data_IF_475850426460
#
_entry.id   IF_475850426460
#
_cell.length_a   1.000
_cell.length_b   1.000
_cell.length_c   1.000
_cell.angle_alpha   90.00
_cell.angle_beta   90.00
_cell.angle_gamma   90.00
#
_symmetry.space_group_name_H-M   'P 1'
#
loop_
_entity.id
_entity.type
_entity.pdbx_description
1 polymer ?
#
# COMPACT_ATOMS: atom_id res chain seq x y z
N UNK A 1 -0.65 27.45 -18.43
CA UNK A 1 -0.96 26.76 -16.92
C UNK A 1 -2.86 26.43 -17.44
N UNK A 2 -2.60 24.90 -17.12
CA UNK A 2 -4.44 24.74 -16.68
C UNK A 2 -4.88 25.55 -15.84
N UNK A 3 -6.05 25.88 -16.11
CA UNK A 3 -6.92 26.71 -15.66
C UNK A 3 -7.34 25.75 -14.85
N UNK A 4 -7.34 26.12 -13.52
CA UNK A 4 -8.07 24.47 -12.77
C UNK A 4 -9.10 25.05 -11.58
N UNK A 5 -9.80 25.97 -12.22
CA UNK A 5 -10.92 26.75 -12.33
C UNK A 5 -12.13 25.90 -11.11
N UNK A 6 -12.31 24.91 -11.78
CA UNK A 6 -13.48 23.69 -11.30
C UNK A 6 -12.84 22.47 -10.68
N UNK A 7 -11.65 22.44 -10.23
CA UNK A 7 -11.12 21.26 -9.29
C UNK A 7 -10.85 22.11 -7.94
N UNK A 8 -11.49 21.21 -6.92
CA UNK A 8 -11.25 21.33 -5.59
C UNK A 8 -9.58 21.61 -4.73
N UNK A 9 -9.05 22.19 -4.54
CA UNK A 9 -7.93 22.88 -4.22
C UNK A 9 -7.59 22.20 -3.26
N UNK A 10 -7.38 20.69 -3.73
CA UNK A 10 -7.02 19.64 -2.45
C UNK A 10 -5.25 19.18 -2.78
N UNK A 11 -5.07 19.62 -4.22
CA UNK A 11 -3.75 19.24 -4.32
C UNK A 11 -2.96 20.47 -4.83
N UNK A 12 -1.76 20.48 -4.75
CA UNK A 12 -0.69 21.24 -5.21
C UNK A 12 0.03 20.89 -6.26
N UNK A 13 -0.31 20.90 -7.31
CA UNK A 13 0.11 20.16 -8.54
C UNK A 13 1.97 20.79 -8.84
N UNK A 14 2.53 19.91 -9.32
CA UNK A 14 3.92 20.83 -10.10
C UNK A 14 3.27 21.57 -11.24
N UNK A 15 4.08 22.45 -12.10
CA UNK A 15 3.68 22.87 -13.04
C UNK A 15 4.55 21.79 -14.25
N UNK A 16 3.43 20.75 -14.21
CA UNK A 16 3.96 20.24 -15.97
C UNK A 16 3.08 19.14 -15.85
N UNK A 17 2.65 18.74 -17.22
CA UNK A 17 1.64 18.03 -17.34
C UNK A 17 2.16 16.85 -18.31
N UNK A 18 1.82 15.70 -17.98
CA UNK A 18 2.55 14.21 -18.88
C UNK A 18 1.02 14.17 -19.87
N UNK A 19 1.75 13.65 -21.30
CA UNK A 19 0.81 13.32 -22.44
C UNK A 19 0.54 11.75 -22.44
N UNK A 20 2.09 10.84 -22.06
CA UNK A 20 2.46 9.39 -22.42
C UNK A 20 3.21 8.71 -21.67
N UNK A 21 3.85 7.93 -21.65
CA UNK A 21 4.17 6.91 -20.62
C UNK A 21 4.56 5.73 -21.38
N UNK A 22 5.85 5.38 -20.97
CA UNK A 22 6.12 4.22 -21.73
C UNK A 22 7.20 2.84 -20.41
N UNK A 23 7.63 1.84 -20.17
CA UNK A 23 7.67 1.08 -19.32
C UNK A 23 8.25 2.73 -18.05
N UNK A 24 9.54 2.55 -17.51
CA UNK A 24 9.52 3.47 -16.40
C UNK A 24 9.93 4.89 -16.92
N UNK A 25 9.14 5.41 -18.08
CA UNK A 25 9.31 7.02 -18.31
C UNK A 25 8.30 7.05 -18.53
N UNK A 26 7.91 9.06 -18.36
CA UNK A 26 6.87 9.89 -19.25
C UNK A 26 7.30 10.75 -20.01
N UNK A 27 6.51 11.40 -20.80
CA UNK A 27 7.09 12.19 -21.57
C UNK A 27 5.38 13.87 -21.04
N UNK A 28 6.03 15.05 -21.34
CA UNK A 28 5.27 16.31 -21.17
C UNK A 28 4.90 16.37 -22.60
N UNK A 29 4.03 17.78 -22.55
CA UNK A 29 3.31 18.09 -23.35
C UNK A 29 4.17 18.94 -24.65
N UNK A 30 5.15 19.03 -23.63
CA UNK A 30 6.24 19.43 -24.77
C UNK A 30 7.35 18.52 -25.08
N UNK A 31 7.23 17.16 -25.27
CA UNK A 31 8.15 16.00 -25.45
C UNK A 31 8.85 15.88 -24.73
N UNK A 32 9.24 17.14 -23.84
CA UNK A 32 10.40 16.55 -22.23
C UNK A 32 10.08 15.14 -21.45
N UNK A 33 11.18 13.80 -21.48
CA UNK A 33 10.98 12.68 -21.23
C UNK A 33 11.86 12.76 -19.46
N UNK A 34 10.96 12.44 -19.15
CA UNK A 34 11.37 12.19 -17.02
C UNK A 34 11.45 10.05 -16.96
N UNK A 35 12.49 10.44 -16.06
CA UNK A 35 12.44 9.38 -15.56
C UNK A 35 11.33 8.69 -14.40
N UNK A 36 10.64 7.86 -14.20
CA UNK A 36 9.09 7.79 -13.15
C UNK A 36 10.01 7.03 -12.13
N UNK A 37 10.66 7.74 -10.98
CA UNK A 37 11.45 7.26 -9.87
C UNK A 37 10.26 6.91 -8.79
N UNK A 38 9.11 7.30 -8.56
CA UNK A 38 7.94 7.40 -7.74
C UNK A 38 6.52 6.87 -8.58
N UNK A 39 6.50 5.82 -9.32
CA UNK A 39 5.28 5.42 -10.27
C UNK A 39 3.85 5.86 -9.88
N UNK A 40 3.21 6.92 -9.66
CA UNK A 40 2.25 6.96 -8.99
C UNK A 40 1.99 7.09 -7.28
N UNK A 41 3.33 6.93 -6.55
CA UNK A 41 3.18 6.27 -5.65
C UNK A 41 2.99 4.83 -5.50
N UNK A 42 4.20 3.38 -6.53
CA UNK A 42 3.97 2.56 -6.04
C UNK A 42 2.96 2.18 -6.43
N UNK A 43 1.88 2.98 -7.51
CA UNK A 43 1.09 2.60 -8.25
C UNK A 43 1.26 1.59 -9.61
N UNK A 44 2.16 2.11 -10.28
CA UNK A 44 2.30 1.69 -11.66
C UNK A 44 3.75 0.80 -12.03
N UNK A 45 3.33 -0.51 -11.02
CA UNK A 45 4.66 -1.66 -10.72
C UNK A 45 5.12 -1.90 -11.56
N UNK A 46 4.52 -2.20 -12.96
CA UNK A 46 4.67 -2.59 -14.67
C UNK A 46 4.90 -1.41 -15.36
N UNK A 47 5.20 -0.67 -15.02
CA UNK A 47 5.65 0.67 -15.85
C UNK A 47 4.58 1.13 -16.23
N UNK A 48 4.39 2.11 -17.21
CA UNK A 48 3.44 2.63 -18.12
C UNK A 48 3.43 1.94 -19.01
N UNK A 49 2.21 1.88 -19.80
CA UNK A 49 1.31 1.59 -21.14
C UNK A 49 1.89 0.11 -21.11
N UNK A 50 2.23 -0.83 -20.45
CA UNK A 50 2.51 -2.28 -20.40
C UNK A 50 1.98 -3.21 -21.54
N UNK A 51 2.45 -3.50 -22.22
CA UNK A 51 1.79 -4.34 -23.55
C UNK A 51 0.33 -5.04 -23.25
N UNK A 52 0.41 -5.87 -21.93
CA UNK A 52 -0.15 -7.04 -21.46
C UNK A 52 -1.59 -6.53 -20.57
N UNK A 53 -1.06 -5.23 -20.33
CA UNK A 53 -2.04 -4.17 -19.01
C UNK A 53 -3.13 -3.63 -20.20
N UNK A 54 -2.67 -3.07 -21.66
CA UNK A 54 -3.72 -2.57 -22.29
C UNK A 54 -3.83 -3.45 -23.19
N UNK A 55 -3.15 -3.92 -23.67
CA UNK A 55 -4.11 -5.36 -24.39
C UNK A 55 -5.23 -6.01 -23.40
N UNK A 56 -5.02 -6.25 -22.47
CA UNK A 56 -6.58 -7.24 -21.31
C UNK A 56 -7.38 -5.82 -20.86
N UNK A 57 -6.85 -4.92 -21.17
CA UNK A 57 -7.71 -3.39 -20.55
C UNK A 57 -8.95 -3.86 -21.81
N UNK A 58 -8.43 -3.35 -23.45
CA UNK A 58 -8.59 -2.95 -24.56
C UNK A 58 -9.92 -4.23 -25.16
N UNK A 59 -9.61 -5.46 -24.46
CA UNK A 59 -10.26 -6.91 -24.60
C UNK A 59 -11.03 -7.07 -23.55
N UNK A 60 -11.14 -6.95 -22.70
CA UNK A 60 -12.04 -6.51 -21.32
C UNK A 60 -13.11 -5.66 -21.61
N UNK A 61 -12.58 -4.51 -21.96
CA UNK A 61 -13.52 -3.51 -22.36
C UNK A 61 -14.43 -3.58 -23.11
N UNK A 62 -14.34 -4.16 -24.74
CA UNK A 62 -14.76 -4.84 -25.63
C UNK A 62 -15.88 -5.88 -25.35
N UNK A 63 -15.95 -6.50 -24.07
CA UNK A 63 -16.80 -8.06 -23.57
C UNK A 63 -17.85 -7.10 -22.82
N UNK A 64 -17.61 -7.01 -21.16
CA UNK A 64 -17.99 -6.64 -20.30
C UNK A 64 -17.29 -5.92 -19.30
N UNK A 65 -17.78 -4.74 -18.84
CA UNK A 65 -17.09 -3.16 -17.66
C UNK A 65 -17.56 -4.12 -16.23
N UNK A 66 -18.97 -4.14 -16.37
CA UNK A 66 -19.15 -4.60 -14.98
C UNK A 66 -20.74 -5.67 -14.98
N UNK A 67 -21.20 -6.38 -13.75
CA UNK A 67 -22.54 -6.48 -14.02
C UNK A 67 -23.08 -6.43 -12.31
N UNK A 68 -22.40 -5.94 -11.07
CA UNK A 68 -22.87 -5.82 -9.99
C UNK A 68 -22.47 -7.59 -9.43
N UNK A 69 -21.77 -7.53 -7.73
CA UNK A 69 -22.15 -8.71 -7.47
C UNK A 69 -23.21 -9.33 -6.69
N UNK A 70 -24.66 -8.92 -7.42
CA UNK A 70 -25.74 -9.77 -7.75
C UNK A 70 -24.98 -11.06 -8.09
N UNK A 71 -24.48 -11.19 -8.90
CA UNK A 71 -24.11 -12.31 -9.79
C UNK A 71 -22.49 -13.12 -10.03
N UNK A 72 -22.26 -13.60 -10.06
CA UNK A 72 -21.20 -14.62 -10.33
C UNK A 72 -20.29 -13.96 -11.27
N UNK A 73 -18.88 -13.65 -10.74
CA UNK A 73 -17.94 -12.97 -11.68
C UNK A 73 -16.82 -13.86 -11.91
N UNK A 74 -16.75 -14.50 -12.99
CA UNK A 74 -15.63 -15.64 -13.31
C UNK A 74 -14.23 -14.95 -12.63
N UNK A 75 -13.92 -13.55 -13.61
CA UNK A 75 -12.85 -12.98 -13.41
C UNK A 75 -12.65 -12.73 -11.88
N UNK A 76 -13.52 -12.19 -11.26
CA UNK A 76 -13.37 -12.32 -9.59
C UNK A 76 -12.69 -13.46 -8.93
N UNK A 77 -13.17 -14.34 -9.02
CA UNK A 77 -13.15 -15.90 -8.38
C UNK A 77 -11.77 -15.95 -8.97
N UNK A 78 -11.12 -15.80 -10.37
CA UNK A 78 -10.12 -16.01 -10.46
C UNK A 78 -8.71 -15.51 -10.06
N UNK A 79 -9.17 -14.32 -9.70
CA UNK A 79 -8.03 -13.14 -9.14
C UNK A 79 -8.24 -13.39 -7.85
N UNK A 80 -9.21 -13.93 -6.83
CA UNK A 80 -8.89 -14.27 -5.78
C UNK A 80 -8.06 -15.53 -5.67
N UNK A 81 -8.95 -16.76 -6.76
CA UNK A 81 -7.82 -18.12 -6.45
C UNK A 81 -5.99 -17.36 -6.78
N UNK A 82 -5.88 -16.78 -7.59
CA UNK A 82 -4.57 -16.24 -7.74
C UNK A 82 -3.98 -15.44 -6.52
N UNK A 83 -4.48 -14.65 -6.05
CA UNK A 83 -3.99 -13.72 -4.66
C UNK A 83 -3.76 -15.10 -2.93
N UNK A 84 -5.27 -16.07 -3.50
CA UNK A 84 -4.62 -16.97 -2.10
C UNK A 84 -3.89 -17.77 -2.48
N UNK A 85 -3.55 -18.16 -3.38
CA UNK A 85 -2.52 -19.03 -3.70
C UNK A 85 -1.02 -18.24 -3.47
N UNK A 86 -1.16 -16.79 -3.56
CA UNK A 86 0.75 -16.46 -3.43
C UNK A 86 0.31 -15.92 -1.70
N UNK A 87 -0.63 -15.84 -1.17
CA UNK A 87 -0.83 -15.28 -0.06
C UNK A 87 -0.68 -16.29 1.30
N UNK A 88 -1.25 -17.61 1.00
CA UNK A 88 -1.87 -18.46 1.78
C UNK A 88 -2.93 -17.79 2.34
N UNK A 89 -3.57 -17.23 2.11
CA UNK A 89 -4.70 -16.78 2.58
C UNK A 89 -6.04 -17.12 2.35
N UNK A 90 -7.17 -17.16 2.85
CA UNK A 90 -8.11 -18.29 2.19
C UNK A 90 -9.60 -17.48 1.71
N UNK A 91 -9.47 -16.21 1.62
CA UNK A 91 -11.00 -14.99 1.14
C UNK A 91 -10.31 -13.91 1.17
N UNK A 92 -11.00 -13.01 -0.13
CA UNK A 92 -10.77 -11.74 -0.62
C UNK A 92 -11.85 -11.03 -0.73
N UNK A 93 -12.19 -10.10 -0.46
CA UNK A 93 -13.60 -9.36 -0.65
C UNK A 93 -13.04 -7.93 -1.51
N UNK A 94 -13.13 -7.51 -3.07
CA UNK A 94 -12.77 -6.99 -3.33
C UNK A 94 -13.45 -5.11 -3.43
N UNK A 95 -12.50 -3.96 -3.60
CA UNK A 95 -13.22 -2.84 -3.49
C UNK A 95 -12.57 -2.15 -4.49
N UNK A 96 -11.97 -0.49 -4.22
CA UNK A 96 -11.86 0.26 -5.41
C UNK A 96 -10.65 0.69 -5.27
N UNK A 97 -10.17 0.50 -3.99
CA UNK A 97 -8.75 1.41 -3.31
C UNK A 97 -8.68 0.77 -1.94
N UNK A 98 -6.92 1.37 -1.63
CA UNK A 98 -6.76 1.06 -0.11
C UNK A 98 -7.33 1.49 0.81
N UNK A 99 -8.17 2.59 0.68
CA UNK A 99 -8.64 3.38 2.04
C UNK A 99 -9.86 2.15 1.85
N UNK A 100 -10.55 1.97 1.12
CA UNK A 100 -11.93 0.81 1.04
C UNK A 100 -11.85 -1.00 1.77
N UNK A 101 -10.42 -1.02 1.04
CA UNK A 101 -9.79 -2.31 1.67
C UNK A 101 -9.70 -2.56 3.30
N UNK A 102 -9.32 -0.73 3.73
CA UNK A 102 -9.02 -1.11 5.14
C UNK A 102 -9.85 -0.78 5.96
N UNK A 103 -11.16 -0.08 5.34
CA UNK A 103 -12.96 -0.57 5.74
C UNK A 103 -13.37 -1.29 6.22
N UNK A 104 -12.80 -2.41 4.85
CA UNK A 104 -13.13 -3.68 5.05
C UNK A 104 -12.16 -4.03 5.99
N UNK A 105 -10.93 -3.97 6.59
CA UNK A 105 -10.34 -4.88 7.44
C UNK A 105 -10.55 -4.16 8.98
N UNK A 106 -11.17 -2.83 8.95
CA UNK A 106 -11.66 -2.15 10.39
C UNK A 106 -13.01 -3.10 10.76
N UNK A 107 -13.78 -2.92 9.99
CA UNK A 107 -15.07 -3.84 10.01
C UNK A 107 -15.21 -5.43 10.18
N UNK A 108 -14.16 -5.68 10.00
CA UNK A 108 -13.97 -7.31 10.09
C UNK A 108 -13.44 -7.10 11.71
N UNK A 109 -12.23 -6.58 12.49
CA UNK A 109 -12.19 -6.35 13.76
C UNK A 109 -13.01 -5.93 14.44
N UNK A 110 -13.99 -4.95 14.50
CA UNK A 110 -15.27 -4.68 15.21
C UNK A 110 -16.08 -5.86 14.90
N UNK A 111 -16.47 -6.60 13.83
CA UNK A 111 -17.30 -7.55 14.39
C UNK A 111 -17.05 -8.54 15.46
N UNK A 112 -15.67 -8.96 14.87
CA UNK A 112 -14.73 -9.57 15.62
C UNK A 112 -14.59 -9.75 16.81
N UNK A 113 -14.57 -8.54 17.62
CA UNK A 113 -14.70 -8.00 18.80
C UNK A 113 -16.37 -7.96 19.31
N UNK A 114 -17.18 -7.72 18.41
CA UNK A 114 -18.66 -7.84 19.15
C UNK A 114 -19.37 -8.86 19.25
N UNK A 115 -18.55 -10.09 18.37
CA UNK A 115 -18.32 -11.69 18.39
C UNK A 115 -17.90 -12.38 19.64
N UNK A 116 -16.98 -11.83 20.42
CA UNK A 116 -16.22 -12.19 21.89
C UNK A 116 -16.88 -11.12 22.95
N UNK A 117 -17.88 -11.05 22.41
CA UNK A 117 -19.09 -9.92 23.31
C UNK A 117 -18.02 -8.13 24.29
N UNK A 118 -17.12 -7.83 23.11
CA UNK A 118 -16.71 -6.55 23.53
C UNK A 118 -17.68 -5.51 22.89
N UNK A 119 -17.61 -4.96 24.04
CA UNK A 119 -18.84 -3.58 23.80
C UNK A 119 -18.38 -2.62 22.44
N UNK A 120 -16.98 -2.08 22.57
CA UNK A 120 -16.44 -1.08 22.29
C UNK A 120 -14.92 -1.38 21.83
N UNK A 121 -15.23 -2.36 20.33
CA UNK A 121 -13.67 -3.38 20.35
C UNK A 121 -12.88 -2.17 19.70
N UNK A 122 -11.35 -1.79 19.80
CA UNK A 122 -10.42 -0.96 19.10
C UNK A 122 -9.23 -2.09 19.01
N UNK A 123 -9.01 -0.84 18.21
CA UNK A 123 -7.43 -1.26 17.35
C UNK A 123 -6.43 -0.64 17.52
N UNK A 124 -5.20 -1.18 17.66
CA UNK A 124 -4.20 -0.32 17.89
C UNK A 124 -3.66 -0.25 16.24
N UNK A 125 -3.51 1.16 16.40
CA UNK A 125 -2.47 1.49 14.90
C UNK A 125 -1.38 2.25 15.02
N UNK A 126 -0.51 2.75 14.70
CA UNK A 126 0.46 3.22 14.45
C UNK A 126 1.25 4.84 14.38
N UNK A 127 1.81 5.68 15.17
CA UNK A 127 2.38 6.71 14.92
C UNK A 127 2.77 6.88 13.54
N UNK A 128 2.46 7.80 13.23
CA UNK A 128 3.14 8.52 11.98
C UNK A 128 2.66 7.21 10.64
N UNK A 129 1.48 6.51 10.93
CA UNK A 129 0.80 5.59 9.80
C UNK A 129 0.01 6.16 9.16
N UNK A 130 -0.53 5.80 7.53
CA UNK A 130 -1.44 6.16 6.54
C UNK A 130 -2.05 4.98 6.47
N UNK A 131 -3.38 5.20 6.56
CA UNK A 131 -4.22 4.17 5.78
C UNK A 131 -5.20 4.64 5.29
N UNK A 132 -5.34 5.74 5.27
CA UNK A 132 -6.83 6.19 4.11
C UNK A 132 -7.25 7.41 4.62
N UNK A 133 -7.72 8.31 3.70
CA UNK A 133 -9.17 8.94 3.86
C UNK A 133 -10.04 9.45 4.12
N UNK A 134 -10.80 8.36 4.23
CA UNK A 134 -12.14 8.23 4.51
C UNK A 134 -11.89 8.01 5.78
N UNK A 135 -13.22 8.51 6.68
CA UNK A 135 -13.61 9.02 8.15
C UNK A 135 -12.99 7.60 9.25
N UNK A 136 -13.00 6.44 8.94
CA UNK A 136 -12.41 5.21 9.68
C UNK A 136 -10.82 5.25 9.14
N UNK A 137 -10.32 5.13 8.07
CA UNK A 137 -8.92 5.12 7.70
C UNK A 137 -8.06 6.49 7.99
N UNK A 138 -8.80 7.63 8.11
CA UNK A 138 -8.64 8.98 8.21
C UNK A 138 -7.82 8.79 9.75
N UNK A 139 -9.06 8.31 10.47
CA UNK A 139 -9.29 8.11 12.20
C UNK A 139 -7.98 7.05 12.82
N UNK A 140 -7.47 6.10 11.68
CA UNK A 140 -6.82 5.17 12.03
C UNK A 140 -5.15 5.68 11.75
N UNK A 141 -5.15 6.79 10.30
CA UNK A 141 -3.77 7.22 9.83
C UNK A 141 -3.35 8.12 11.18
N UNK A 142 -1.68 7.71 11.25
CA UNK A 142 -1.41 8.15 12.58
C UNK A 142 -0.60 9.75 12.00
N UNK A 143 -1.35 10.09 11.16
CA UNK A 143 -0.61 12.01 11.00
C UNK A 143 -1.73 12.68 11.34
N UNK A 144 -1.36 13.81 12.68
CA UNK A 144 -2.39 14.60 12.55
C UNK A 144 -2.89 15.65 12.29
N UNK A 145 -1.89 16.32 11.15
CA UNK A 145 -1.93 17.11 10.45
C UNK A 145 -3.22 16.83 8.85
N UNK A 146 -3.29 16.13 9.09
CA UNK A 146 -4.61 15.05 7.76
C UNK A 146 -5.90 14.80 8.58
N UNK A 147 -5.70 14.61 10.07
CA UNK A 147 -6.96 14.57 10.75
C UNK A 147 -7.34 15.84 11.11
N UNK A 148 -7.05 17.13 11.32
CA UNK A 148 -7.19 18.60 12.17
C UNK A 148 -8.56 18.94 11.09
N UNK A 149 -9.29 19.61 11.49
CA UNK A 149 -10.48 20.23 11.23
C UNK A 149 -11.68 19.02 10.27
N UNK A 150 -11.08 17.74 11.43
CA UNK A 150 -12.30 16.47 10.64
C UNK A 150 -12.62 15.75 11.91
N UNK A 151 -13.12 16.49 13.36
CA UNK A 151 -13.45 15.98 14.10
C UNK A 151 -14.62 16.13 14.41
N UNK A 152 -15.59 15.42 15.09
CA UNK A 152 -15.09 14.40 15.42
C UNK A 152 -14.45 12.62 14.36
N UNK A 153 -13.55 12.39 15.08
CA UNK A 153 -12.99 11.28 14.39
C UNK A 153 -13.61 10.31 15.05
N UNK A 154 -13.65 8.59 13.76
CA UNK A 154 -14.30 7.47 14.71
C UNK A 154 -13.80 6.93 15.57
N UNK A 155 -14.49 6.65 16.51
CA UNK A 155 -13.44 5.69 17.85
C UNK A 155 -13.19 4.78 17.78
N UNK A 156 -12.66 4.01 18.77
CA UNK A 156 -11.90 2.77 18.73
C UNK A 156 -10.68 2.74 18.37
N UNK A 157 -9.88 3.63 18.17
CA UNK A 157 -8.72 3.41 17.61
C UNK A 157 -7.51 3.41 18.94
N UNK A 158 -6.55 2.99 19.23
CA UNK A 158 -5.15 2.94 20.02
C UNK A 158 -3.89 3.46 19.63
N UNK A 159 -3.39 4.32 19.88
CA UNK A 159 -2.09 4.64 19.17
C UNK A 159 -0.92 4.31 19.98
N UNK A 160 -0.02 3.27 19.16
CA UNK A 160 1.16 3.09 19.68
C UNK A 160 2.56 3.53 18.73
N UNK A 161 3.99 3.90 19.31
CA UNK A 161 4.49 3.98 18.66
C UNK A 161 4.65 2.67 17.82
N UNK A 162 5.59 3.18 16.19
CA UNK A 162 5.56 1.89 15.59
C UNK A 162 7.30 1.61 16.07
N UNK A 163 7.46 0.30 15.65
CA UNK A 163 8.57 -0.19 15.54
C UNK A 163 8.62 -0.75 17.89
N UNK A 164 7.97 -0.67 18.35
CA UNK A 164 7.87 -0.21 19.98
C UNK A 164 6.64 -1.60 20.56
N UNK A 165 7.39 -2.67 20.76
CA UNK A 165 6.66 -3.86 20.87
C UNK A 165 6.35 -3.80 22.72
N UNK A 166 7.24 -2.85 23.38
CA UNK A 166 6.62 -2.75 24.90
C UNK A 166 5.53 -1.82 25.18
N UNK A 167 5.49 -0.92 24.42
CA UNK A 167 3.97 -0.06 24.10
C UNK A 167 2.87 -0.66 24.22
N UNK A 168 2.84 -1.74 23.12
CA UNK A 168 1.84 -2.58 22.11
C UNK A 168 1.74 -3.54 23.71
N UNK A 169 2.75 -4.35 24.32
CA UNK A 169 2.40 -4.92 25.81
C UNK A 169 1.67 -4.26 26.72
N UNK A 170 2.06 -3.29 26.91
CA UNK A 170 1.87 -2.11 28.01
C UNK A 170 0.36 -1.95 27.51
N UNK A 171 -0.41 -1.60 26.44
CA UNK A 171 -1.37 -1.37 26.01
C UNK A 171 -2.51 -2.99 26.15
N UNK A 172 -1.61 -3.93 26.11
CA UNK A 172 -2.70 -5.17 25.75
C UNK A 172 -2.46 -5.59 27.74
N UNK A 173 -1.85 -4.87 28.38
CA UNK A 173 -2.05 -5.47 30.37
C UNK A 173 -3.28 -4.47 30.58
N UNK A 174 -3.62 -3.35 29.78
CA UNK A 174 -4.49 -2.04 30.17
C UNK A 174 -5.65 -1.95 29.76
N UNK A 175 -5.60 -2.56 28.43
CA UNK A 175 -7.08 -2.53 27.78
C UNK A 175 -7.70 -3.89 27.27
N UNK A 176 -8.36 -4.32 27.41
CA UNK A 176 -9.72 -5.00 26.99
C UNK A 176 -10.58 -5.09 26.41
N UNK A 177 -10.68 -3.79 25.29
CA UNK A 177 -11.15 -3.85 24.45
C UNK A 177 -10.26 -4.18 23.08
N UNK A 178 -9.52 -4.51 22.89
CA UNK A 178 -8.33 -4.49 21.78
C UNK A 178 -8.46 -6.05 21.48
N UNK A 179 -8.82 -5.83 20.29
CA UNK A 179 -9.23 -6.60 19.28
C UNK A 179 -8.28 -7.24 18.00
N UNK A 180 -7.97 -6.33 17.81
CA UNK A 180 -6.64 -6.22 16.35
C UNK A 180 -5.74 -5.48 16.52
N UNK A 181 -4.12 -5.44 16.24
CA UNK A 181 -3.63 -4.37 15.46
C UNK A 181 -3.57 -4.31 13.87
N UNK A 182 -3.80 -3.16 13.31
CA UNK A 182 -3.80 -2.79 12.07
C UNK A 182 -2.07 -2.06 12.01
N UNK A 183 -1.52 -2.16 11.40
CA UNK A 183 0.30 -2.10 10.90
C UNK A 183 0.62 -2.26 9.49
N UNK A 184 1.62 -1.23 9.21
CA UNK A 184 2.22 -1.33 7.73
C UNK A 184 3.41 -2.02 8.06
N UNK A 185 3.54 -3.03 6.90
CA UNK A 185 5.13 -3.53 7.52
C UNK A 185 6.21 -2.70 6.78
N UNK A 186 6.30 -2.11 6.81
CA UNK A 186 7.40 -0.83 6.19
C UNK A 186 6.48 0.56 5.77
N UNK A 187 6.10 1.37 6.72
CA UNK A 187 5.57 2.89 6.53
C UNK A 187 6.21 3.63 5.29
N UNK A 188 4.89 3.57 4.72
CA UNK A 188 5.45 4.49 3.01
C UNK A 188 5.93 5.50 3.99
N UNK A 189 4.60 6.61 3.84
CA UNK A 189 4.01 7.94 3.92
C UNK A 189 4.64 8.16 5.22
N UNK A 190 5.22 8.17 6.40
CA UNK A 190 5.58 8.23 7.29
C UNK A 190 7.24 7.88 7.15
N UNK A 191 7.72 7.75 6.14
CA UNK A 191 9.40 7.65 5.81
C UNK A 191 10.08 6.98 5.47
N UNK A 192 9.74 5.88 5.01
CA UNK A 192 10.17 4.19 4.59
C UNK A 192 10.74 4.23 5.46
N UNK A 193 9.61 3.71 7.05
CA UNK A 193 10.67 3.36 8.09
C UNK A 193 10.48 1.39 8.42
N UNK A 194 11.26 1.25 8.33
CA UNK A 194 11.70 -0.03 8.34
C UNK A 194 11.91 -0.59 9.37
N UNK A 195 11.18 -1.76 10.15
CA UNK A 195 11.45 -1.92 11.23
C UNK A 195 12.51 -3.06 11.55
N UNK A 196 12.74 -3.23 12.96
CA UNK A 196 13.76 -4.49 13.32
C UNK A 196 13.17 -5.77 12.39
N UNK A 197 14.08 -6.45 12.73
CA UNK A 197 13.52 -7.52 11.70
C UNK A 197 12.66 -8.67 12.81
N UNK A 198 12.87 -9.03 13.59
CA UNK A 198 11.74 -9.27 14.66
C UNK A 198 10.24 -8.66 14.82
N UNK A 199 10.11 -7.09 14.73
CA UNK A 199 8.99 -6.89 14.80
C UNK A 199 7.99 -7.67 14.79
N UNK A 200 7.58 -7.57 13.35
CA UNK A 200 5.68 -8.16 12.98
C UNK A 200 5.93 -9.95 13.28
N UNK A 201 6.80 -10.59 13.45
CA UNK A 201 6.84 -11.60 14.71
C UNK A 201 6.65 -11.52 16.34
N UNK A 202 7.10 -10.15 16.65
CA UNK A 202 6.72 -10.23 18.32
C UNK A 202 5.34 -9.89 17.91
N UNK A 203 4.74 -8.84 16.86
CA UNK A 203 3.60 -8.70 16.74
C UNK A 203 2.56 -10.03 16.70
N UNK A 204 2.73 -10.61 16.12
CA UNK A 204 1.75 -11.95 15.75
C UNK A 204 1.73 -12.85 16.83
N UNK A 205 2.66 -13.14 17.80
CA UNK A 205 3.21 -13.70 18.72
C UNK A 205 1.73 -12.84 19.76
N UNK A 206 2.26 -11.39 20.22
CA UNK A 206 0.94 -11.23 21.06
C UNK A 206 -0.33 -11.03 20.41
N UNK A 207 -0.63 -11.27 19.65
CA UNK A 207 -1.90 -11.57 18.59
C UNK A 207 -2.52 -13.00 19.10
N UNK A 208 -1.08 -13.68 19.14
CA UNK A 208 -1.84 -15.34 19.49
C UNK A 208 -2.15 -15.25 20.71
N UNK A 209 -1.12 -14.47 21.74
CA UNK A 209 -1.50 -14.22 23.38
C UNK A 209 -2.78 -14.24 23.81
N UNK A 210 -3.28 -12.61 22.94
CA UNK A 210 -4.37 -11.90 23.40
C UNK A 210 -5.50 -12.66 22.91
N UNK A 211 -5.34 -13.37 21.70
CA UNK A 211 -6.43 -14.09 20.82
C UNK A 211 -6.94 -12.83 19.99
N UNK A 212 -6.31 -11.97 19.13
CA UNK A 212 -6.29 -10.64 18.02
C UNK A 212 -6.25 -11.20 17.01
N UNK A 213 -6.85 -10.33 16.08
CA UNK A 213 -6.17 -10.49 14.55
C UNK A 213 -5.07 -9.67 14.59
N UNK A 214 -3.78 -9.78 13.60
CA UNK A 214 -2.54 -9.23 13.18
C UNK A 214 -4.08 -8.79 11.21
N UNK A 215 -3.51 -7.33 11.15
CA UNK A 215 -4.27 -6.90 10.14
C UNK A 215 -2.72 -6.29 9.52
N UNK A 216 -2.06 -6.79 8.45
CA UNK A 216 -1.43 -6.16 7.50
C UNK A 216 -1.83 -5.01 6.52
N UNK A 217 -1.47 -3.79 6.46
CA UNK A 217 -1.39 -2.82 5.84
C UNK A 217 -0.54 -3.15 4.38
N UNK A 218 -0.68 -3.67 3.55
CA UNK A 218 0.55 -4.14 2.66
C UNK A 218 -0.29 -3.53 1.20
N UNK A 219 -0.76 -2.09 1.00
CA UNK A 219 -1.16 -1.55 -0.01
C UNK A 219 -0.48 -0.77 -1.12
N UNK A 220 1.06 -0.16 0.52
CA UNK A 220 2.34 0.00 -1.03
C UNK A 220 3.63 -0.98 -0.90
N UNK A 221 3.50 -2.10 0.42
CA UNK A 221 4.44 -3.04 0.59
C UNK A 221 4.27 -4.13 -0.44
N UNK A 222 2.99 -4.29 -0.56
CA UNK A 222 2.46 -5.54 -1.67
C UNK A 222 3.13 -5.72 -2.94
N UNK A 223 2.89 -6.97 -3.79
CA UNK A 223 2.75 -7.14 -5.36
C UNK A 223 4.02 -6.98 -5.85
N UNK A 224 5.02 -7.64 -4.76
CA UNK A 224 6.75 -7.41 -4.97
C UNK A 224 7.61 -6.30 -5.11
N UNK A 225 6.86 -5.51 -4.25
CA UNK A 225 7.43 -4.05 -4.00
C UNK A 225 8.87 -4.23 -2.93
N UNK A 226 8.70 -5.35 -2.11
CA UNK A 226 9.91 -5.33 -1.02
C UNK A 226 10.46 -6.61 -1.43
N UNK A 227 10.22 -7.30 -3.12
CA UNK A 227 11.23 -8.42 -3.09
C UNK A 227 11.00 -9.76 -2.12
N UNK A 228 9.85 -9.63 -1.47
CA UNK A 228 8.88 -11.12 -2.24
C UNK A 228 7.57 -10.21 -2.93
N UNK A 229 6.42 -11.16 -2.51
CA UNK A 229 4.90 -11.14 -2.88
C UNK A 229 4.45 -10.09 -2.11
N UNK A 230 5.08 -10.37 -0.85
CA UNK A 230 4.14 -9.13 0.36
C UNK A 230 5.26 -9.14 1.30
N UNK A 231 5.46 -8.37 2.34
CA UNK A 231 6.04 -7.73 3.54
C UNK A 231 6.61 -8.90 4.20
N UNK A 232 5.19 -9.23 4.54
CA UNK A 232 4.91 -10.58 6.17
C UNK A 232 5.99 -11.58 5.30
N UNK A 233 6.03 -11.83 4.25
CA UNK A 233 6.94 -13.33 4.16
C UNK A 233 8.21 -12.87 4.37
N UNK A 234 8.44 -12.08 4.24
CA UNK A 234 10.22 -11.79 4.93
C UNK A 234 10.74 -12.32 6.22
N UNK A 235 9.34 -12.43 7.14
CA UNK A 235 9.72 -12.54 8.50
C UNK A 235 8.92 -14.27 8.37
N UNK A 236 8.00 -14.69 7.74
CA UNK A 236 7.59 -16.04 7.84
C UNK A 236 6.59 -16.14 8.63
N UNK A 237 5.58 -15.19 9.03
CA UNK A 237 4.55 -15.30 9.72
C UNK A 237 3.32 -15.22 8.81
N UNK A 238 2.05 -14.74 9.31
CA UNK A 238 0.91 -15.28 8.75
C UNK A 238 0.22 -14.31 9.35
N UNK A 239 -0.56 -13.21 8.47
CA UNK A 239 -1.53 -12.27 9.12
C UNK A 239 -2.78 -13.18 8.95
N UNK A 240 -3.67 -12.45 9.86
CA UNK A 240 -5.18 -12.80 10.15
C UNK A 240 -5.77 -12.03 8.46
N UNK A 241 -5.61 -10.69 8.77
CA UNK A 241 -6.14 -10.05 7.58
C UNK A 241 -4.97 -9.13 6.72
N UNK A 242 -4.85 -9.25 5.45
CA UNK A 242 -4.01 -8.49 4.81
C UNK A 242 -4.89 -6.75 3.56
N UNK A 243 -4.21 -6.27 3.76
CA UNK A 243 -5.26 -5.29 2.33
C UNK A 243 -3.82 -5.02 1.09
N UNK A 244 -4.58 -4.42 -0.21
CA UNK A 244 -3.96 -4.44 -1.20
C UNK A 244 -4.38 -3.24 -1.85
N UNK A 245 -3.85 -2.61 -2.94
CA UNK A 245 -4.26 -2.33 -3.47
C UNK A 245 -2.76 -1.53 -4.52
N UNK A 246 -2.83 0.03 -4.83
CA UNK A 246 -2.07 0.25 -5.85
C UNK A 246 -1.44 -0.55 -6.90
N UNK A 247 -0.33 -1.10 -6.57
CA UNK A 247 0.09 -2.15 -7.61
C UNK A 247 -0.45 -2.85 -8.07
N UNK A 248 -1.80 -3.69 -7.12
CA UNK A 248 -2.56 -4.71 -7.48
C UNK A 248 -3.01 -4.51 -9.19
N UNK A 249 -3.19 -3.44 -9.02
CA UNK A 249 -3.91 -2.67 -10.72
C UNK A 249 -3.22 -1.98 -11.32
N UNK A 250 -2.49 -2.06 -11.34
CA UNK A 250 -1.32 -1.14 -12.34
C UNK A 250 -1.89 0.25 -12.82
N UNK A 251 -2.29 1.15 -12.17
CA UNK A 251 -3.50 2.42 -12.21
C UNK A 251 -4.34 2.02 -12.70
N UNK A 252 -4.69 1.10 -12.70
CA UNK A 252 -6.67 1.09 -12.32
C UNK A 252 -7.47 0.83 -11.04
N UNK A 253 -8.50 1.41 -10.89
CA UNK A 253 -8.95 1.64 -9.28
C UNK A 253 -9.13 -0.15 -8.94
N UNK A 254 -8.62 -0.74 -7.81
CA UNK A 254 -8.73 -1.83 -7.42
C UNK A 254 -8.28 -1.97 -6.26
N UNK A 255 -8.63 -2.35 -5.27
CA UNK A 255 -8.42 -2.95 -3.41
C UNK A 255 -8.97 -3.69 -2.93
N UNK A 256 -7.86 -4.76 -2.48
CA UNK A 256 -8.75 -5.81 -1.82
C UNK A 256 -8.18 -5.93 -0.29
N UNK A 257 -9.34 -6.77 0.19
CA UNK A 257 -9.18 -7.42 1.42
C UNK A 257 -8.99 -8.79 1.81
N UNK A 258 -7.86 -9.17 1.95
CA UNK A 258 -7.63 -10.91 2.34
C UNK A 258 -7.72 -11.41 3.67
N UNK A 259 -8.51 -12.59 3.77
CA UNK A 259 -8.56 -12.79 5.53
C UNK A 259 -8.22 -13.86 5.30
N UNK A 260 -7.86 -14.73 6.37
CA UNK A 260 -7.40 -16.10 6.82
C UNK A 260 -8.77 -17.32 6.68
N UNK A 261 -8.75 -18.16 6.97
CA UNK A 261 -10.62 -18.93 7.04
C UNK A 261 -10.99 -18.12 8.46
N UNK A 262 -10.34 -18.14 9.43
CA UNK A 262 -11.09 -17.71 10.62
C UNK A 262 -11.59 -16.28 9.87
N UNK A 263 -10.87 -15.75 9.60
CA UNK A 263 -11.38 -13.91 9.69
C UNK A 263 -12.42 -13.85 8.72
N UNK A 264 -12.07 -14.47 7.68
CA UNK A 264 -12.89 -14.56 6.49
C UNK A 264 -14.18 -14.80 6.32
N UNK A 265 -14.61 -15.79 7.64
CA UNK A 265 -15.80 -16.20 8.40
C UNK A 265 -16.88 -14.69 8.87
N UNK A 266 -16.17 -14.14 8.87
CA UNK A 266 -16.57 -12.81 10.68
C UNK A 266 -17.73 -11.97 9.47
N UNK A 267 -17.60 -11.76 8.41
CA UNK A 267 -18.29 -10.81 7.75
C UNK A 267 -19.41 -12.30 6.73
N UNK A 268 -20.66 -11.71 7.01
CA UNK A 268 -21.58 -12.65 6.38
C UNK A 268 -22.74 -11.54 5.10
N UNK A 269 -23.38 -12.36 4.04
CA UNK A 269 -23.87 -11.28 3.50
C UNK A 269 -24.86 -10.73 4.15
N UNK A 270 -24.73 -9.23 3.58
CA UNK A 270 -25.15 -8.08 3.95
C UNK A 270 -24.47 -7.00 4.93
N UNK A 271 -23.41 -7.64 5.35
CA UNK A 271 -22.41 -6.94 6.92
C UNK A 271 -21.74 -5.86 5.58
N UNK A 272 -21.07 -5.64 4.51
CA UNK A 272 -20.41 -4.72 3.77
C UNK A 272 -20.74 -5.40 2.37
N UNK A 273 -20.44 -4.54 1.36
CA UNK A 273 -20.23 -4.48 -0.10
C UNK A 273 -20.02 -3.43 -0.90
N UNK A 274 -19.33 -3.02 -2.09
CA UNK A 274 -19.79 -2.35 -2.99
C UNK A 274 -19.86 -2.66 -4.11
N UNK A 275 -20.00 -1.26 -5.03
CA UNK A 275 -20.32 -1.63 -6.39
C UNK A 275 -20.09 -2.00 -7.07
N UNK A 276 -19.12 -1.40 -6.75
CA UNK A 276 -18.24 -1.63 -8.73
C UNK A 276 -16.59 -2.32 -8.28
N UNK A 277 -16.58 -2.83 -7.09
CA UNK A 277 -15.46 -3.77 -6.43
C UNK A 277 -15.16 -5.43 -7.25
N UNK A 278 -14.48 -5.72 -7.37
CA UNK A 278 -14.41 -7.12 -7.80
C UNK A 278 -15.04 -6.46 -9.39
N UNK A 279 -15.43 -6.01 -9.95
CA UNK A 279 -16.01 -6.13 -11.39
C UNK A 279 -15.04 -7.09 -12.76
N UNK A 280 -15.46 -7.31 -13.78
CA UNK A 280 -15.24 -7.74 -14.77
C UNK A 280 -13.46 -7.23 -15.24
N UNK A 281 -13.86 -6.10 -15.06
CA UNK A 281 -12.72 -5.22 -15.74
C UNK A 281 -11.24 -4.86 -15.19
N UNK A 282 -11.32 -4.66 -13.87
CA UNK A 282 -10.58 -5.14 -12.86
C UNK A 282 -10.34 -6.07 -12.66
N UNK A 283 -10.41 -6.88 -12.14
CA UNK A 283 -10.18 -8.25 -12.06
C UNK A 283 -9.38 -8.87 -13.08
N UNK A 284 -9.87 -8.67 -14.49
CA UNK A 284 -8.81 -9.02 -15.37
C UNK A 284 -8.02 -8.41 -15.87
N UNK A 285 -7.68 -7.13 -15.35
CA UNK A 285 -6.60 -6.29 -15.50
C UNK A 285 -5.05 -7.03 -14.34
N UNK A 286 -6.14 -6.86 -12.73
CA UNK A 286 -5.45 -7.00 -12.01
C UNK A 286 -4.86 -8.83 -12.10
N UNK A 287 -5.88 -9.27 -12.67
CA UNK A 287 -4.96 -10.94 -12.98
C UNK A 287 -4.04 -10.95 -13.32
N UNK A 288 -3.97 -10.52 -14.58
CA UNK A 288 -2.72 -9.78 -15.51
C UNK A 288 -1.61 -8.86 -15.10
N UNK A 289 -1.78 -8.35 -13.98
CA UNK A 289 -0.70 -8.01 -13.63
C UNK A 289 -0.11 -9.51 -12.26
N UNK A 290 -0.64 -9.94 -12.32
CA UNK A 290 0.16 -11.04 -10.90
C UNK A 290 0.74 -11.83 -12.18
N UNK A 291 0.34 -12.25 -13.02
CA UNK A 291 0.69 -13.11 -14.32
C UNK A 291 1.91 -12.89 -14.60
N UNK A 292 1.94 -11.22 -14.92
CA UNK A 292 3.23 -10.64 -15.13
C UNK A 292 4.30 -10.37 -14.60
N UNK A 293 3.76 -9.93 -12.92
CA UNK A 293 5.15 -10.30 -12.29
C UNK A 293 5.07 -11.46 -12.11
N UNK A 294 4.78 -13.02 -12.27
CA UNK A 294 4.80 -14.17 -12.05
C UNK A 294 5.98 -14.74 -12.91
N UNK A 295 5.64 -13.80 -14.11
CA UNK A 295 6.02 -14.76 -15.52
C UNK A 295 7.49 -14.02 -15.66
N UNK A 296 8.24 -12.64 -15.44
CA UNK A 296 8.84 -11.90 -15.70
C UNK A 296 9.91 -12.24 -14.52
N UNK A 297 9.61 -12.96 -13.45
CA UNK A 297 10.37 -12.74 -11.95
C UNK A 297 10.88 -11.75 -11.47
N UNK A 298 9.90 -10.73 -11.53
CA UNK A 298 9.81 -9.63 -10.56
C UNK A 298 10.01 -9.10 -10.09
N UNK A 299 9.53 -10.17 -8.79
CA UNK A 299 9.85 -10.25 -7.10
C UNK A 299 11.13 -10.25 -6.86
N UNK A 300 12.21 -11.09 -7.51
CA UNK A 300 13.11 -11.21 -7.61
C UNK A 300 13.78 -10.05 -8.38
N UNK A 301 13.44 -9.66 -9.63
CA UNK A 301 14.32 -8.40 -10.01
C UNK A 301 14.17 -7.34 -8.99
N UNK A 302 13.28 -6.58 -8.35
CA UNK A 302 13.00 -5.88 -6.96
C UNK A 302 13.98 -5.98 -5.67
N UNK A 303 14.32 -7.66 -5.15
CA UNK A 303 15.01 -8.03 -4.25
C UNK A 303 16.60 -7.29 -4.95
N UNK A 304 16.88 -7.94 -5.84
CA UNK A 304 18.79 -7.67 -6.50
C UNK A 304 18.53 -6.37 -6.97
N UNK A 305 17.60 -5.38 -7.57
CA UNK A 305 17.86 -3.94 -7.94
C UNK A 305 17.98 -3.17 -6.28
N UNK A 306 16.65 -3.44 -5.73
CA UNK A 306 16.49 -2.56 -4.37
C UNK A 306 18.07 -2.40 -3.67
N UNK A 307 18.76 -4.37 -3.11
CA UNK A 307 19.83 -3.94 -2.63
C UNK A 307 20.87 -3.27 -3.26
N UNK A 308 21.09 -3.39 -4.93
CA UNK A 308 21.97 -2.35 -5.43
C UNK A 308 22.02 -1.01 -5.54
N UNK A 309 20.63 -0.58 -5.39
CA UNK A 309 20.51 0.62 -5.52
C UNK A 309 20.86 1.43 -3.87
N UNK A 310 20.73 0.49 -3.04
CA UNK A 310 20.57 0.99 -1.73
C UNK A 310 22.00 0.91 -1.67
N UNK A 311 22.96 0.15 -1.98
CA UNK A 311 24.01 0.42 -1.57
C UNK A 311 24.94 1.12 -2.82
N UNK A 312 24.62 1.37 -3.67
CA UNK A 312 25.00 2.29 -4.53
C UNK A 312 24.57 3.62 -4.11
N UNK A 313 24.03 3.91 -3.49
CA UNK A 313 23.46 5.35 -2.66
C UNK A 313 24.17 5.71 -2.00
N UNK A 314 24.45 4.01 -0.56
CA UNK A 314 25.20 4.72 0.77
C UNK A 314 26.55 5.20 0.51
N UNK A 315 26.85 4.00 -0.96
CA UNK A 315 28.62 4.32 -1.27
C UNK A 315 28.73 6.33 -1.79
N UNK A 316 27.91 6.67 -2.82
CA UNK A 316 28.04 7.78 -3.18
C UNK A 316 27.51 9.18 -2.04
N UNK A 317 26.98 8.47 -1.14
CA UNK A 317 26.11 9.66 -0.22
C UNK A 317 27.22 9.61 1.06
N UNK A 318 28.07 8.38 1.46
CA UNK A 318 28.63 8.30 2.92
C UNK A 318 29.89 9.55 3.01
N UNK A 319 29.65 10.10 2.31
CA UNK A 319 30.77 11.81 2.51
C UNK A 319 29.82 12.92 2.56
N UNK A 320 28.41 13.07 1.81
CA UNK A 320 27.55 14.00 1.58
C UNK A 320 26.85 14.58 2.93
N UNK A 321 28.02 15.46 3.66
CA UNK A 321 27.11 16.48 4.53
C UNK A 321 25.27 16.45 4.19
N UNK A 322 24.80 16.18 5.53
CA UNK A 322 23.28 16.29 5.44
C UNK A 322 22.33 15.25 5.37
N UNK A 323 23.19 13.91 4.82
CA UNK A 323 22.46 12.83 4.88
C UNK A 323 22.47 11.85 5.84
N UNK A 324 21.06 11.44 6.72
CA UNK A 324 21.32 10.83 7.51
C UNK A 324 21.62 9.44 7.66
N UNK A 325 20.45 8.97 6.33
CA UNK A 325 20.30 7.58 6.13
C UNK A 325 20.07 6.81 4.92
N UNK A 326 20.89 5.91 4.28
CA UNK A 326 19.93 5.85 3.20
C UNK A 326 19.41 4.45 3.63
N UNK A 327 18.19 3.50 3.58
CA UNK A 327 17.60 2.61 3.80
C UNK A 327 16.71 2.08 2.49
N UNK A 328 16.23 0.77 2.38
CA UNK A 328 15.78 0.32 1.78
C UNK A 328 15.29 -1.54 1.86
N UNK A 329 13.84 -1.54 1.44
CA UNK A 329 13.76 -2.99 1.45
C UNK A 329 12.83 -3.26 0.20
N UNK A 330 14.04 -3.83 -1.09
CA UNK A 330 13.24 -4.39 -2.36
C UNK A 330 13.43 -2.53 -2.96
N UNK A 331 12.33 -2.55 -3.79
CA UNK A 331 12.29 -0.95 -4.42
C UNK A 331 11.50 -0.18 -3.60
N UNK A 332 11.40 -0.32 -1.97
CA UNK A 332 11.01 0.95 -1.59
C UNK A 332 11.99 1.44 -0.72
N UNK A 333 12.54 2.56 -1.37
CA UNK A 333 14.05 2.86 -0.87
C UNK A 333 13.45 4.62 -0.07
N UNK A 334 13.82 4.92 1.02
CA UNK A 334 13.92 5.97 1.68
C UNK A 334 15.83 7.03 1.50
N UNK A 335 16.06 8.22 1.38
CA UNK A 335 17.57 8.66 1.51
C UNK A 335 16.50 9.90 2.50
N UNK A 336 17.07 9.59 4.09
CA UNK A 336 16.36 10.36 4.91
C UNK A 336 18.00 11.86 5.22
N UNK A 337 17.49 12.93 4.68
CA UNK A 337 17.87 14.07 5.06
C UNK A 337 18.21 14.98 6.84
N UNK A 338 19.03 15.33 7.33
CA UNK A 338 19.03 16.15 8.52
C UNK A 338 18.14 17.30 8.79
N UNK A 339 18.02 17.92 7.47
CA UNK A 339 16.69 18.77 7.24
C UNK A 339 15.70 18.56 6.64
N UNK A 340 14.53 19.32 6.52
CA UNK A 340 13.67 19.49 5.34
C UNK A 340 14.01 19.44 3.98
N UNK A 341 13.57 18.94 3.06
CA UNK A 341 14.03 19.30 1.67
C UNK A 341 12.82 19.23 0.69
N UNK A 342 11.82 19.94 1.01
CA UNK A 342 10.55 20.00 -0.14
C UNK A 342 10.84 20.13 -1.57
N UNK A 343 12.00 21.05 -1.72
CA UNK A 343 12.35 21.89 -3.01
C UNK A 343 13.22 20.65 -3.88
N UNK A 344 13.72 19.58 -3.03
CA UNK A 344 14.53 18.63 -3.64
C UNK A 344 13.23 17.86 -4.84
N UNK A 345 12.24 18.15 -4.61
CA UNK A 345 10.68 17.96 -5.44
C UNK A 345 11.14 18.15 -7.12
N UNK A 346 11.06 19.91 -6.57
CA UNK A 346 11.54 20.38 -8.20
C UNK A 346 13.01 20.44 -9.05
N UNK A 347 13.73 20.27 -7.95
CA UNK A 347 15.19 20.26 -8.43
C UNK A 347 15.29 18.88 -8.96
N UNK A 348 14.58 17.71 -9.08
CA UNK A 348 14.89 16.66 -9.57
C UNK A 348 13.75 16.69 -11.10
N UNK A 349 12.45 17.42 -10.21
CA UNK A 349 11.65 17.84 -12.14
C UNK A 349 12.64 18.59 -13.17
N UNK A 350 13.07 19.25 -12.44
CA UNK A 350 14.18 20.20 -13.68
C UNK A 350 15.36 19.72 -14.33
N UNK A 351 15.84 18.32 -13.39
CA UNK A 351 16.80 17.27 -13.86
C UNK A 351 15.69 15.64 -14.52
N UNK A 352 14.90 16.23 -15.06
CA UNK A 352 14.27 14.95 -15.63
C UNK A 352 13.94 13.43 -14.69
N UNK A 353 13.87 13.69 -13.20
CA UNK A 353 13.69 12.74 -12.36
C UNK A 353 12.45 12.91 -12.06
N UNK A 354 11.75 12.28 -11.48
CA UNK A 354 10.84 11.97 -10.27
C UNK A 354 10.53 11.48 -9.53
N UNK A 355 10.26 11.87 -8.20
CA UNK A 355 10.48 11.46 -6.93
C UNK A 355 9.76 12.90 -5.55
N UNK A 356 9.42 12.05 -4.91
CA UNK A 356 8.67 12.52 -4.10
C UNK A 356 9.47 12.98 -2.38
N UNK A 357 9.25 13.92 -1.63
CA UNK A 357 10.13 13.82 -0.26
C UNK A 357 8.36 13.93 0.55
N UNK A 358 8.78 12.69 1.21
CA UNK A 358 8.05 12.40 2.38
C UNK A 358 8.35 12.45 4.34
N UNK A 359 7.60 13.00 4.67
CA UNK A 359 7.95 12.51 6.25
C UNK A 359 8.82 14.66 6.39
N UNK A 360 8.35 14.84 5.69
CA UNK A 360 9.17 16.56 5.57
C UNK A 360 10.68 16.57 4.64
N UNK A 361 11.22 15.31 5.19
CA UNK A 361 13.11 14.93 4.92
C UNK A 361 13.58 14.07 4.75
N UNK A 362 12.61 13.02 4.47
CA UNK A 362 12.63 11.48 3.33
C UNK A 362 12.33 12.05 2.17
N UNK A 363 13.53 11.88 1.26
CA UNK A 363 13.47 11.83 -0.57
C UNK A 363 13.16 9.65 -0.62
N UNK A 364 12.00 9.94 -1.18
CA UNK A 364 11.30 8.11 -1.42
C UNK A 364 11.35 7.90 -2.73
N UNK A 365 11.76 6.93 -3.57
CA UNK A 365 12.20 6.58 -4.20
C UNK A 365 11.42 4.74 -4.52
N UNK A 366 10.22 5.21 -5.51
CA UNK A 366 9.47 4.05 -5.49
C UNK A 366 9.35 3.10 -6.96
N UNK A 367 10.71 3.17 -7.83
CA UNK A 367 10.16 3.01 -9.46
C UNK A 367 10.02 1.42 -9.66
N UNK A 368 9.31 1.79 -11.20
CA UNK A 368 8.55 0.30 -11.14
C UNK A 368 9.83 -0.60 -11.44
N UNK A 369 8.82 -2.22 -11.42
CA UNK A 369 9.39 -3.57 -10.97
C UNK A 369 10.44 -3.87 -12.08
N UNK A 370 9.89 -3.44 -13.31
CA UNK A 370 10.81 -3.93 -14.50
C UNK A 370 11.57 -2.88 -14.77
N UNK A 371 12.57 -1.73 -13.95
CA UNK A 371 13.94 -1.08 -14.18
C UNK A 371 14.63 -2.18 -14.05
N UNK A 372 15.74 -1.91 -15.15
CA UNK A 372 17.08 -2.47 -15.41
C UNK A 372 18.81 -1.72 -14.66
N UNK A 373 19.51 -2.27 -14.72
CA UNK A 373 20.98 -2.07 -14.38
C UNK A 373 21.19 -0.43 -15.34
N UNK A 374 20.74 -0.44 -16.41
CA UNK A 374 21.15 0.72 -17.29
C UNK A 374 20.10 2.00 -17.26
#
# INVERSE_FOLDING_TARGET
MANNEHLMKTYAPLDVTFEHGEGAYLWDTNGRQYLDALCGIAVCGLGHAHPAITKTISEQAAKLLHTSNLYQIEKQQHLADQLTEISGLSRVFFSNSGAEANEAAIKIARLFGHQKGIKNPSVIVMDNSFHGRTMATLSATGNRKVQAGFEPLVQGFVRAPYNDVDAIRSIAENNNDVVAILVEPVQGEGGINIPDADYLNQLRDICNEQGWLLMLDEIQTGMGRTGEWFAFQHNGIQPDVMTLAKALGNGVPIGACLANEKAGEIMQPGNHGSTFGGNPLMCATASTVVDTIKAAGLVSNAKKLGQHIVDGFKDRLSSVDGVREVRGLGLMIGIELEEQCPELVSLALDKNLLINVTAGNVVRLLPPLIIDQK
#
